data_IF_536751726618
#
_entry.id   IF_536751726618
#
_cell.length_a   1.000
_cell.length_b   1.000
_cell.length_c   1.000
_cell.angle_alpha   90.00
_cell.angle_beta   90.00
_cell.angle_gamma   90.00
#
_symmetry.space_group_name_H-M   'P 1'
#
loop_
_entity.id
_entity.type
_entity.pdbx_description
1 polymer ?
#
# COMPACT_ATOMS: atom_id res chain seq x y z
N UNK A 1 -26.73 -14.87 -9.20
CA UNK A 1 -25.12 -15.14 -8.42
C UNK A 1 -25.30 -13.74 -7.64
N UNK A 2 -25.07 -14.57 -5.98
CA UNK A 2 -24.05 -13.60 -5.10
C UNK A 2 -22.69 -13.44 -5.70
N UNK A 3 -22.15 -12.32 -5.79
CA UNK A 3 -20.85 -11.54 -6.39
C UNK A 3 -19.54 -12.50 -4.87
N UNK A 4 -18.89 -12.50 -5.18
CA UNK A 4 -17.87 -13.12 -4.12
C UNK A 4 -17.17 -12.40 -3.47
N UNK A 5 -17.15 -11.06 -3.93
CA UNK A 5 -17.35 -10.05 -3.17
C UNK A 5 -17.80 -9.58 -1.50
N UNK A 6 -19.44 -10.19 -1.59
CA UNK A 6 -19.98 -9.66 -0.53
C UNK A 6 -19.78 -10.82 0.00
N UNK A 7 -19.75 -12.13 0.00
CA UNK A 7 -19.23 -13.30 0.52
C UNK A 7 -17.32 -13.49 1.64
N UNK A 8 -16.91 -12.68 0.85
CA UNK A 8 -15.08 -11.89 1.45
C UNK A 8 -15.75 -10.91 2.87
N UNK A 9 -16.79 -9.88 1.90
CA UNK A 9 -16.92 -9.11 3.07
C UNK A 9 -17.36 -9.15 4.28
N UNK A 10 -18.58 -10.60 4.14
CA UNK A 10 -18.73 -11.27 5.65
C UNK A 10 -18.00 -11.85 5.96
N UNK A 11 -17.04 -12.47 5.81
CA UNK A 11 -15.96 -13.60 6.07
C UNK A 11 -15.07 -12.13 7.18
N UNK A 12 -15.04 -11.10 6.95
CA UNK A 12 -13.94 -10.24 7.45
C UNK A 12 -15.04 -9.76 8.57
N UNK A 13 -15.90 -9.94 8.42
CA UNK A 13 -17.16 -9.31 9.37
C UNK A 13 -17.17 -9.90 10.64
N UNK A 14 -17.67 -11.31 10.09
CA UNK A 14 -18.16 -12.75 11.24
C UNK A 14 -17.59 -12.54 12.77
N UNK A 15 -17.70 -11.67 13.35
CA UNK A 15 -17.04 -11.81 14.91
C UNK A 15 -18.15 -12.61 15.34
N UNK A 16 -18.44 -13.97 15.41
CA UNK A 16 -19.20 -14.92 16.63
C UNK A 16 -18.49 -14.23 18.17
N UNK A 17 -19.29 -13.48 18.77
CA UNK A 17 -19.23 -13.37 20.34
C UNK A 17 -19.66 -15.04 21.05
N UNK A 18 -18.92 -15.75 21.16
CA UNK A 18 -18.98 -16.90 22.56
C UNK A 18 -18.63 -16.58 23.51
N UNK A 19 -19.23 -15.72 24.93
CA UNK A 19 -19.50 -15.39 25.96
C UNK A 19 -19.01 -16.72 26.53
N UNK A 20 -18.01 -16.60 27.95
CA UNK A 20 -17.92 -17.50 28.71
C UNK A 20 -17.69 -18.69 29.35
N UNK A 21 -16.93 -18.82 30.69
CA UNK A 21 -16.64 -19.74 31.68
C UNK A 21 -15.37 -20.67 31.24
N UNK A 22 -14.27 -21.39 31.82
CA UNK A 22 -13.65 -21.18 33.42
C UNK A 22 -12.41 -21.71 33.52
N UNK A 23 -11.84 -21.20 33.63
CA UNK A 23 -11.03 -22.48 35.16
C UNK A 23 -9.69 -21.13 35.12
N UNK A 24 -9.33 -21.36 36.68
CA UNK A 24 -8.17 -20.74 37.70
C UNK A 24 -7.10 -21.38 37.58
N UNK A 25 -6.08 -20.96 38.24
CA UNK A 25 -4.35 -21.35 38.79
C UNK A 25 -4.62 -22.67 39.11
N UNK A 26 -2.83 -22.69 38.55
CA UNK A 26 -1.80 -23.36 39.85
C UNK A 26 -0.66 -24.01 38.73
N UNK A 27 0.62 -23.62 39.36
CA UNK A 27 1.89 -24.64 39.62
C UNK A 27 2.38 -25.27 38.97
N UNK A 28 3.61 -24.89 38.70
CA UNK A 28 4.87 -25.57 38.68
C UNK A 28 5.34 -26.54 37.47
N UNK A 29 6.63 -25.93 36.81
CA UNK A 29 7.48 -27.17 36.34
C UNK A 29 7.20 -27.61 35.05
N UNK A 30 8.31 -27.11 33.63
CA UNK A 30 8.79 -27.27 32.88
C UNK A 30 10.28 -26.89 32.90
N UNK A 31 10.92 -28.44 31.96
CA UNK A 31 12.51 -28.00 32.34
C UNK A 31 13.21 -27.23 31.20
N UNK A 32 14.34 -27.07 31.36
CA UNK A 32 15.43 -26.37 30.29
C UNK A 32 15.01 -26.96 29.19
N UNK A 33 14.83 -26.32 28.12
CA UNK A 33 16.02 -26.64 26.58
C UNK A 33 16.43 -25.30 26.12
N UNK A 34 17.09 -25.57 25.25
CA UNK A 34 18.18 -24.74 24.37
C UNK A 34 17.85 -23.61 23.99
N UNK A 35 18.66 -22.07 24.31
CA UNK A 35 18.89 -21.31 23.32
C UNK A 35 19.29 -21.47 21.89
N UNK A 36 18.11 -21.30 21.09
CA UNK A 36 18.32 -20.95 19.41
C UNK A 36 18.59 -19.48 18.92
N UNK A 37 19.48 -19.34 18.43
CA UNK A 37 19.96 -18.20 17.49
C UNK A 37 18.62 -17.71 16.97
N UNK A 38 18.73 -15.54 17.31
CA UNK A 38 17.56 -14.91 15.89
C UNK A 38 17.61 -15.85 14.67
N UNK A 39 16.31 -16.47 14.30
CA UNK A 39 16.01 -16.33 13.10
C UNK A 39 16.26 -15.27 11.96
N UNK A 40 17.58 -14.99 11.28
CA UNK A 40 18.12 -14.70 10.63
C UNK A 40 17.37 -14.88 8.84
N UNK A 41 16.37 -14.66 8.51
CA UNK A 41 16.01 -14.80 7.09
C UNK A 41 14.95 -13.71 6.93
N UNK A 42 15.22 -12.40 6.71
CA UNK A 42 14.33 -11.90 5.90
C UNK A 42 14.79 -12.08 4.86
N UNK A 43 13.42 -12.51 4.17
CA UNK A 43 13.48 -12.94 2.69
C UNK A 43 13.27 -11.24 1.85
N UNK A 44 14.05 -11.29 1.03
CA UNK A 44 14.14 -9.92 0.04
C UNK A 44 13.32 -10.07 -0.77
N UNK A 45 11.63 -9.49 -1.15
CA UNK A 45 11.51 -9.74 -2.22
C UNK A 45 11.45 -9.65 -3.52
N UNK A 46 11.70 -10.49 -4.41
CA UNK A 46 11.91 -10.72 -5.90
C UNK A 46 11.05 -10.43 -6.94
N UNK A 47 10.83 -9.01 -7.51
CA UNK A 47 9.63 -8.64 -8.01
C UNK A 47 9.53 -9.17 -9.09
N UNK A 48 7.98 -10.04 -9.65
CA UNK A 48 8.77 -10.34 -10.52
C UNK A 48 8.03 -9.66 -12.16
N UNK A 49 9.04 -9.46 -13.19
CA UNK A 49 9.18 -8.23 -14.04
C UNK A 49 8.37 -8.81 -15.36
N UNK A 50 7.32 -7.20 -15.37
CA UNK A 50 6.67 -7.42 -16.38
C UNK A 50 7.91 -7.64 -18.06
N UNK A 51 7.61 -8.36 -18.97
CA UNK A 51 8.97 -8.40 -19.94
C UNK A 51 8.83 -7.43 -21.01
N UNK A 52 7.25 -6.57 -20.53
CA UNK A 52 7.56 -4.75 -21.42
C UNK A 52 8.98 -4.26 -21.65
N UNK A 53 9.79 -4.28 -20.29
CA UNK A 53 10.85 -3.03 -20.45
C UNK A 53 12.31 -3.42 -20.86
N UNK A 54 12.55 -5.01 -21.50
CA UNK A 54 13.80 -4.95 -21.97
C UNK A 54 13.97 -4.33 -23.58
N UNK A 55 13.66 -3.69 -23.51
CA UNK A 55 14.13 -3.06 -25.28
C UNK A 55 14.73 -1.73 -25.45
N UNK A 56 14.88 -0.80 -24.42
CA UNK A 56 15.15 0.16 -24.38
C UNK A 56 16.79 0.63 -23.21
N UNK A 57 17.96 1.44 -23.19
CA UNK A 57 18.88 1.79 -23.02
C UNK A 57 18.20 2.39 -21.38
N UNK A 58 16.65 2.84 -21.07
CA UNK A 58 16.43 3.23 -20.26
C UNK A 58 16.13 2.34 -18.78
N UNK A 59 16.43 0.85 -19.12
CA UNK A 59 15.32 -0.12 -18.58
C UNK A 59 16.57 -0.15 -17.30
N UNK A 60 17.64 -0.18 -17.42
CA UNK A 60 18.36 -0.18 -16.67
C UNK A 60 19.11 0.92 -14.98
N UNK A 61 18.40 1.86 -15.64
CA UNK A 61 18.01 2.85 -14.10
C UNK A 61 16.53 2.64 -13.33
N UNK A 62 16.16 1.98 -14.25
CA UNK A 62 14.57 1.54 -13.95
C UNK A 62 14.75 0.59 -12.65
N UNK A 63 15.94 -0.54 -13.01
CA UNK A 63 16.03 -1.97 -12.16
C UNK A 63 16.80 -1.75 -10.80
N UNK A 64 17.74 -0.64 -11.21
CA UNK A 64 18.33 0.09 -9.75
C UNK A 64 17.57 0.64 -9.15
N UNK A 65 16.90 1.51 -9.27
CA UNK A 65 15.70 2.08 -8.22
C UNK A 65 14.61 1.44 -7.74
N UNK A 66 14.29 0.55 -8.80
CA UNK A 66 13.50 -0.55 -7.98
C UNK A 66 13.98 -1.38 -7.06
N UNK A 67 15.20 -1.92 -6.86
CA UNK A 67 16.18 -2.35 -6.30
C UNK A 67 16.21 -1.98 -4.66
N UNK A 68 15.87 -0.65 -4.55
CA UNK A 68 16.49 0.26 -3.64
C UNK A 68 15.29 0.62 -2.67
N UNK A 69 14.00 0.29 -3.49
CA UNK A 69 13.02 1.20 -2.96
C UNK A 69 11.70 0.07 -2.39
N UNK A 70 11.90 -0.52 -3.00
CA UNK A 70 10.50 -1.68 -3.23
C UNK A 70 11.52 -2.69 -2.12
N UNK A 71 12.31 -3.15 -1.82
CA UNK A 71 12.59 -3.73 -0.92
C UNK A 71 12.77 -3.74 -0.33
N UNK A 72 11.80 -5.17 0.45
CA UNK A 72 10.86 -5.19 2.09
C UNK A 72 11.06 -6.00 2.93
N UNK A 73 11.77 -5.92 3.72
CA UNK A 73 12.30 -7.00 4.76
C UNK A 73 10.89 -7.51 5.30
N UNK A 74 10.71 -8.71 5.59
CA UNK A 74 9.01 -9.54 5.35
C UNK A 74 8.94 -10.34 6.72
N UNK A 75 8.56 -10.05 7.76
CA UNK A 75 8.69 -11.16 8.71
C UNK A 75 7.99 -12.47 8.62
N UNK A 76 7.82 -12.99 9.33
CA UNK A 76 7.10 -14.67 8.97
C UNK A 76 5.50 -14.43 9.02
N UNK A 77 4.89 -12.87 10.02
CA UNK A 77 3.48 -12.96 10.09
C UNK A 77 3.24 -11.99 8.90
N UNK A 78 4.28 -11.37 7.93
CA UNK A 78 3.47 -10.04 7.12
C UNK A 78 3.52 -10.87 5.81
N UNK A 79 3.00 -9.97 4.96
CA UNK A 79 2.70 -10.61 3.58
C UNK A 79 3.15 -9.40 2.93
N UNK A 80 3.50 -8.86 1.48
CA UNK A 80 4.05 -8.05 0.65
C UNK A 80 3.83 -8.29 -0.97
N UNK A 81 3.49 -7.66 -1.55
CA UNK A 81 3.00 -7.42 -3.13
C UNK A 81 3.75 -6.51 -3.96
N UNK A 82 3.65 -6.23 -5.09
CA UNK A 82 4.35 -5.30 -6.37
C UNK A 82 3.01 -5.07 -7.31
N UNK A 83 2.61 -4.04 -7.45
CA UNK A 83 1.62 -3.36 -8.68
C UNK A 83 2.27 -2.77 -9.09
N UNK A 84 2.06 -2.70 -10.75
CA UNK A 84 2.73 -1.86 -11.45
C UNK A 84 1.52 -1.38 -12.48
N UNK A 85 1.21 -0.05 -12.72
CA UNK A 85 0.57 0.17 -13.69
C UNK A 85 0.97 1.43 -14.86
N UNK A 86 0.91 1.38 -15.88
CA UNK A 86 1.15 2.26 -16.89
C UNK A 86 0.16 2.88 -17.00
N UNK A 87 0.75 4.27 -17.68
CA UNK A 87 -0.16 5.66 -17.24
C UNK A 87 0.14 5.96 -18.76
N UNK A 88 -0.95 6.50 -19.50
CA UNK A 88 -0.60 7.48 -20.92
C UNK A 88 -0.77 8.95 -20.37
N UNK A 89 0.25 9.58 -19.62
CA UNK A 89 0.52 10.42 -19.55
C UNK A 89 1.72 10.86 -18.70
N UNK A 90 2.20 11.59 -18.88
CA UNK A 90 3.96 12.57 -18.69
C UNK A 90 3.83 12.06 -17.06
N UNK A 91 5.48 12.45 -16.58
CA UNK A 91 5.50 12.55 -15.07
C UNK A 91 5.03 13.51 -14.39
N UNK A 92 5.07 15.00 -15.60
CA UNK A 92 4.51 16.16 -15.10
C UNK A 92 3.14 15.95 -14.82
N UNK A 93 2.28 15.43 -15.36
CA UNK A 93 0.71 15.45 -14.79
C UNK A 93 0.40 14.37 -13.64
N UNK A 94 1.23 12.86 -13.85
CA UNK A 94 1.35 12.27 -12.58
C UNK A 94 1.60 12.61 -11.30
N UNK A 95 2.78 13.12 -11.20
CA UNK A 95 3.54 13.43 -9.77
C UNK A 95 2.96 14.09 -9.16
N UNK A 96 2.11 15.77 -9.72
CA UNK A 96 1.35 16.34 -9.06
C UNK A 96 0.42 15.84 -8.02
N UNK A 97 -0.13 14.68 -8.77
CA UNK A 97 -1.08 14.31 -7.89
C UNK A 97 -0.89 13.03 -6.79
N UNK A 98 0.28 12.06 -7.47
CA UNK A 98 0.74 11.28 -6.16
C UNK A 98 1.14 12.21 -4.99
N UNK A 99 1.95 12.92 -5.21
CA UNK A 99 3.13 13.68 -4.24
C UNK A 99 1.86 14.67 -3.26
N UNK A 100 0.80 14.48 -3.76
CA UNK A 100 -0.51 15.26 -2.53
C UNK A 100 -0.77 14.36 -1.51
N UNK A 101 -0.11 14.21 -0.14
CA UNK A 101 -0.21 13.67 0.83
C UNK A 101 -1.48 14.20 1.82
N UNK A 102 -1.41 15.26 1.49
CA UNK A 102 -3.00 15.35 2.22
C UNK A 102 -4.50 15.57 1.40
N UNK A 103 -4.33 15.28 0.17
CA UNK A 103 -5.18 15.26 -0.61
C UNK A 103 -5.21 13.47 -1.17
N UNK A 104 -5.14 12.66 -0.58
CA UNK A 104 -5.19 11.17 -1.24
C UNK A 104 -6.72 10.80 -2.11
N UNK A 105 -7.49 11.80 -1.83
CA UNK A 105 -9.13 11.18 -2.01
C UNK A 105 -8.71 11.97 -3.31
N UNK A 106 -7.78 12.46 -4.39
CA UNK A 106 -7.47 13.43 -5.31
C UNK A 106 -7.76 11.70 -6.55
N UNK A 107 -7.33 10.78 -6.01
CA UNK A 107 -7.29 9.32 -6.62
C UNK A 107 -7.71 7.93 -6.01
N UNK A 108 -7.78 8.17 -4.81
CA UNK A 108 -7.93 6.94 -3.93
C UNK A 108 -9.58 7.22 -3.78
N UNK A 109 -10.13 6.40 -4.19
CA UNK A 109 -11.52 6.31 -4.83
C UNK A 109 -12.63 5.98 -3.20
N UNK A 110 -11.65 5.24 -2.20
CA UNK A 110 -12.09 4.53 -0.77
C UNK A 110 -11.55 5.91 0.01
N UNK A 111 -11.19 6.73 -0.07
CA UNK A 111 -11.08 7.65 0.68
C UNK A 111 -12.54 9.10 1.06
N UNK A 112 -13.48 9.07 2.17
CA UNK A 112 -14.36 10.14 1.81
C UNK A 112 -14.06 11.46 2.53
N UNK A 113 -12.79 11.42 3.11
CA UNK A 113 -12.16 12.66 3.74
C UNK A 113 -10.75 12.61 3.92
N UNK A 114 -9.88 13.48 4.08
CA UNK A 114 -8.53 13.26 4.50
C UNK A 114 -8.17 14.65 5.82
N UNK A 115 -7.51 14.41 6.84
CA UNK A 115 -6.92 16.00 7.35
C UNK A 115 -6.06 15.63 7.83
N UNK A 116 -5.27 16.55 8.08
CA UNK A 116 -3.30 16.58 8.78
C UNK A 116 -3.58 17.13 9.69
N UNK A 117 -3.48 15.77 10.89
CA UNK A 117 -3.08 16.27 12.11
C UNK A 117 -1.71 16.73 12.51
N UNK A 118 -0.83 15.99 12.14
CA UNK A 118 0.66 16.53 12.67
C UNK A 118 0.89 17.23 11.46
N UNK A 119 2.15 18.18 11.61
CA UNK A 119 3.01 18.65 10.70
C UNK A 119 2.10 19.89 9.72
N UNK A 120 3.01 20.94 10.23
CA UNK A 120 2.53 22.21 9.38
C UNK A 120 2.53 22.44 8.25
N UNK A 121 4.26 21.78 7.88
CA UNK A 121 4.15 21.43 6.48
C UNK A 121 3.77 20.22 5.79
N UNK A 122 3.85 19.96 4.94
CA UNK A 122 4.07 18.61 4.02
C UNK A 122 5.31 17.96 4.18
N UNK A 123 6.17 17.75 4.85
CA UNK A 123 6.90 17.49 5.29
C UNK A 123 7.10 15.93 5.26
N UNK A 124 8.15 15.58 5.89
CA UNK A 124 8.54 13.57 6.50
C UNK A 124 8.40 13.61 7.50
N UNK A 125 7.22 12.84 8.14
CA UNK A 125 6.88 12.96 9.36
C UNK A 125 5.79 13.25 9.84
N UNK A 126 4.70 14.46 8.83
CA UNK A 126 3.52 14.27 8.79
C UNK A 126 2.52 13.23 8.99
N UNK A 127 1.93 14.08 9.62
CA UNK A 127 0.85 12.49 9.72
C UNK A 127 -0.97 13.03 9.38
N UNK A 128 -1.81 12.23 8.83
CA UNK A 128 -2.92 12.28 8.44
C UNK A 128 -3.94 11.32 8.86
N UNK A 129 -5.12 11.92 8.87
CA UNK A 129 -6.13 11.08 9.39
C UNK A 129 -6.88 11.17 8.08
N UNK A 130 -6.96 9.51 7.22
CA UNK A 130 -8.09 9.46 6.38
C UNK A 130 -9.30 8.56 6.80
N UNK A 131 -10.47 8.95 6.10
CA UNK A 131 -11.74 8.47 6.89
C UNK A 131 -12.25 7.60 5.48
N UNK A 132 -12.96 6.42 6.15
CA UNK A 132 -13.09 5.91 4.47
C UNK A 132 -14.29 5.48 4.27
N UNK A 133 -14.72 5.57 3.26
CA UNK A 133 -16.43 5.11 2.78
C UNK A 133 -17.02 4.25 3.60
N UNK A 134 -18.40 4.50 3.64
CA UNK A 134 -19.52 3.51 4.23
C UNK A 134 -19.25 2.25 3.83
N UNK A 135 -19.74 1.00 4.22
CA UNK A 135 -19.46 -0.26 3.98
C UNK A 135 -17.96 -1.07 3.46
N UNK A 136 -16.80 -0.54 3.04
CA UNK A 136 -15.66 -0.51 3.66
C UNK A 136 -15.56 -1.58 5.41
N UNK A 137 -14.51 -2.36 6.01
CA UNK A 137 -14.49 -2.63 7.10
C UNK A 137 -13.57 -1.80 8.15
N UNK A 138 -13.39 -0.86 7.53
CA UNK A 138 -12.21 0.21 8.32
C UNK A 138 -13.01 1.90 8.32
N UNK A 139 -12.97 2.25 9.47
CA UNK A 139 -13.85 3.75 9.79
C UNK A 139 -12.51 4.86 9.62
N UNK A 140 -11.42 4.63 10.07
CA UNK A 140 -9.98 5.27 9.88
C UNK A 140 -9.01 4.71 9.70
N UNK A 141 -7.90 5.73 9.12
CA UNK A 141 -6.77 5.63 9.03
C UNK A 141 -5.89 6.39 9.69
N UNK A 142 -4.87 6.29 10.36
CA UNK A 142 -3.88 7.36 10.68
C UNK A 142 -2.45 6.74 9.90
N UNK A 143 -2.25 7.89 9.02
CA UNK A 143 -1.25 7.61 7.95
C UNK A 143 0.22 8.69 8.14
N UNK A 144 1.30 7.89 8.26
CA UNK A 144 2.67 8.74 8.69
C UNK A 144 3.61 8.93 7.29
N UNK A 145 3.77 10.16 6.81
CA UNK A 145 5.08 10.19 5.44
C UNK A 145 6.15 10.03 5.63
N UNK A 146 6.62 8.80 5.39
CA UNK A 146 8.26 8.42 5.25
C UNK A 146 8.97 8.80 4.08
N UNK A 147 8.75 8.87 3.03
CA UNK A 147 9.53 9.76 2.28
C UNK A 147 8.60 10.48 1.05
N UNK A 148 9.24 11.43 1.05
CA UNK A 148 8.71 12.57 -0.43
C UNK A 148 9.84 12.83 -0.79
N UNK A 149 10.23 12.33 -2.16
CA UNK A 149 11.48 12.79 -2.70
C UNK A 149 10.92 13.27 -3.97
N UNK A 150 11.05 14.52 -4.63
CA UNK A 150 10.27 15.44 -5.74
C UNK A 150 11.42 15.69 -7.20
N UNK A 151 12.35 14.94 -6.87
CA UNK A 151 13.50 14.64 -7.73
C UNK A 151 13.58 13.34 -7.98
N UNK A 152 13.09 12.21 -7.70
CA UNK A 152 13.26 11.30 -7.69
C UNK A 152 11.64 10.86 -7.87
N UNK A 153 10.76 11.17 -7.86
CA UNK A 153 9.03 10.80 -7.94
C UNK A 153 9.02 9.47 -6.92
N UNK A 154 9.14 9.48 -5.34
CA UNK A 154 9.15 8.39 -4.68
C UNK A 154 8.36 9.02 -3.64
N UNK A 155 7.45 8.31 -3.03
CA UNK A 155 6.35 8.49 -1.82
C UNK A 155 6.57 7.48 -0.84
N UNK A 156 6.12 7.44 0.00
CA UNK A 156 6.17 6.09 0.99
C UNK A 156 4.94 6.84 2.34
N UNK A 157 4.30 6.27 2.41
CA UNK A 157 3.91 5.98 3.64
C UNK A 157 3.73 4.49 4.62
N UNK A 158 3.33 5.15 6.35
CA UNK A 158 2.99 4.10 6.98
C UNK A 158 2.25 4.29 7.74
N UNK A 159 1.39 3.22 7.99
CA UNK A 159 0.12 3.19 8.74
C UNK A 159 0.75 3.20 10.39
N UNK A 160 0.16 3.78 11.29
CA UNK A 160 0.69 4.36 12.25
C UNK A 160 -0.45 4.11 13.24
N UNK A 161 -2.20 3.75 12.59
CA UNK A 161 -3.07 3.77 13.38
C UNK A 161 -3.77 3.86 12.88
N UNK A 162 -5.07 3.74 13.35
CA UNK A 162 -6.62 3.71 12.77
C UNK A 162 -7.85 2.80 13.20
N UNK A 163 -8.76 2.98 12.82
CA UNK A 163 -10.05 1.52 12.57
C UNK A 163 -9.76 0.54 11.54
N UNK A 164 -8.38 -0.47 11.32
CA UNK A 164 -8.79 -1.45 10.50
C UNK A 164 -7.62 -2.55 10.76
N UNK A 165 -7.88 -3.69 10.12
CA UNK A 165 -6.86 -4.39 10.02
C UNK A 165 -5.76 -4.74 9.47
N UNK A 166 -5.35 -3.48 8.67
CA UNK A 166 -4.08 -3.42 8.19
C UNK A 166 -2.89 -2.72 9.06
N UNK A 167 -2.45 -3.55 9.73
CA UNK A 167 -1.37 -3.16 10.90
C UNK A 167 -0.07 -3.24 10.39
N UNK A 168 0.60 -2.35 10.81
CA UNK A 168 1.91 -1.64 9.91
C UNK A 168 2.01 -2.13 8.38
N UNK A 169 0.53 -1.38 8.00
CA UNK A 169 0.93 -1.17 6.30
C UNK A 169 2.08 -0.25 5.93
N UNK A 170 3.20 -0.50 5.43
CA UNK A 170 3.78 0.33 4.90
C UNK A 170 3.81 -0.02 3.00
N UNK A 171 3.63 1.29 2.48
CA UNK A 171 3.94 1.31 1.06
C UNK A 171 4.91 2.52 0.35
N UNK A 172 5.65 2.21 -1.02
CA UNK A 172 6.45 2.73 -1.31
C UNK A 172 5.64 2.97 -3.02
N UNK A 173 5.73 4.11 -3.43
CA UNK A 173 5.16 4.55 -4.92
C UNK A 173 6.19 4.87 -5.40
N UNK A 174 6.53 4.58 -6.61
CA UNK A 174 7.95 5.19 -7.54
C UNK A 174 7.36 5.47 -8.83
N UNK A 175 7.41 6.56 -9.76
CA UNK A 175 7.20 6.94 -10.87
C UNK A 175 8.30 6.69 -11.56
N UNK A 176 8.13 5.89 -13.02
CA UNK A 176 8.89 6.25 -14.09
C UNK A 176 8.97 6.79 -15.37
N UNK A 177 9.90 7.02 -16.03
CA UNK A 177 9.18 7.88 -17.49
C UNK A 177 10.03 7.06 -18.54
N UNK A 178 8.93 6.30 -19.23
CA UNK A 178 8.96 4.64 -20.00
C UNK A 178 9.70 5.54 -21.79
N UNK A 179 8.69 6.68 -21.75
CA UNK A 179 9.25 7.21 -23.13
C UNK A 179 8.85 9.13 -23.22
N UNK A 180 8.71 9.71 -22.22
CA UNK A 180 8.47 10.63 -22.38
C UNK A 180 7.07 11.33 -21.94
N UNK A 181 6.06 10.32 -22.83
CA UNK A 181 4.89 10.35 -22.99
C UNK A 181 3.87 9.33 -21.52
N UNK A 182 4.61 8.20 -21.66
CA UNK A 182 3.74 7.85 -20.58
C UNK A 182 5.13 7.54 -18.94
N UNK A 183 3.77 7.28 -18.32
CA UNK A 183 4.23 6.84 -16.89
C UNK A 183 4.10 5.34 -16.64
N UNK A 184 5.29 4.80 -15.57
CA UNK A 184 5.19 3.49 -15.22
C UNK A 184 5.29 4.06 -14.01
N UNK A 185 3.80 3.74 -13.09
CA UNK A 185 3.62 3.98 -11.68
C UNK A 185 4.21 2.35 -11.01
N UNK A 186 4.87 2.36 -9.85
CA UNK A 186 5.19 1.06 -9.38
C UNK A 186 4.82 0.71 -7.91
N UNK A 187 3.69 0.34 -7.35
CA UNK A 187 3.68 0.59 -5.78
C UNK A 187 3.60 -0.84 -5.39
N UNK A 188 4.41 -0.77 -4.03
CA UNK A 188 4.91 -2.08 -3.12
C UNK A 188 4.52 -1.76 -2.01
N UNK A 189 3.93 -2.92 -1.15
CA UNK A 189 3.80 -2.82 0.11
C UNK A 189 4.07 -4.10 1.10
N UNK A 190 4.26 -3.95 2.45
CA UNK A 190 4.16 -4.62 3.13
C UNK A 190 3.73 -4.49 4.56
N UNK A 191 2.29 -5.56 4.68
CA UNK A 191 1.72 -5.36 5.86
C UNK A 191 1.40 -6.57 6.89
N UNK A 192 0.93 -6.67 7.96
CA UNK A 192 1.03 -7.91 9.06
C UNK A 192 -0.46 -8.39 8.46
N UNK A 193 -0.46 -9.57 8.89
CA UNK A 193 -1.56 -10.88 8.14
C UNK A 193 -2.79 -10.74 9.54
N UNK A 194 -4.02 -10.51 9.37
CA UNK A 194 -4.93 -10.20 10.25
C UNK A 194 -4.84 -11.45 11.25
N UNK A 195 -5.14 -11.90 12.04
CA UNK A 195 -5.63 -13.27 13.12
C UNK A 195 -6.73 -13.75 12.22
N UNK A 196 -6.65 -14.80 11.69
CA UNK A 196 -7.97 -15.84 11.28
C UNK A 196 -7.95 -15.50 9.57
N UNK A 197 -6.80 -14.99 8.88
CA UNK A 197 -6.92 -14.33 7.24
C UNK A 197 -5.68 -15.00 7.18
N UNK A 198 -5.41 -15.53 5.42
CA UNK A 198 -4.22 -16.42 5.10
C UNK A 198 -3.44 -15.31 4.76
N UNK A 199 -1.98 -14.84 4.78
CA UNK A 199 -1.41 -14.31 3.85
C UNK A 199 -1.75 -13.95 1.94
N UNK A 200 -2.87 -14.50 1.94
CA UNK A 200 -2.81 -14.98 -0.15
C UNK A 200 -4.39 -13.87 0.03
N UNK A 201 -5.31 -14.30 1.28
CA UNK A 201 -6.37 -13.19 1.43
C UNK A 201 -5.73 -11.84 1.87
N UNK A 202 -4.92 -11.65 2.46
CA UNK A 202 -4.46 -10.48 2.92
C UNK A 202 -3.92 -9.51 1.86
N UNK A 203 -2.96 -10.30 1.19
CA UNK A 203 -2.48 -9.86 -0.39
C UNK A 203 -3.47 -9.17 -1.33
N UNK A 204 -4.45 -10.30 -1.47
CA UNK A 204 -5.61 -10.15 -2.28
C UNK A 204 -6.17 -9.45 -2.30
N UNK A 205 -6.77 -8.61 -1.37
CA UNK A 205 -7.52 -7.69 -0.73
C UNK A 205 -6.90 -6.53 -1.11
N UNK A 206 -5.39 -6.44 -0.30
CA UNK A 206 -4.45 -5.26 -0.72
C UNK A 206 -4.00 -4.53 -1.73
N UNK A 207 -3.94 -5.67 -2.55
CA UNK A 207 -3.90 -5.81 -4.19
C UNK A 207 -4.79 -5.09 -4.90
N UNK A 208 -6.07 -5.73 -4.62
CA UNK A 208 -7.22 -4.94 -4.86
C UNK A 208 -7.45 -3.00 -4.94
N UNK A 209 -7.42 -3.24 -3.23
CA UNK A 209 -7.26 -1.89 -2.98
C UNK A 209 -6.47 -0.96 -3.84
N UNK A 210 -5.12 -1.53 -3.82
CA UNK A 210 -3.81 -0.70 -4.66
C UNK A 210 -4.07 -0.21 -5.89
N UNK A 211 -4.68 -1.51 -6.86
CA UNK A 211 -4.89 -1.69 -8.19
C UNK A 211 -5.95 -0.49 -8.83
N UNK A 212 -7.09 -0.53 -8.03
CA UNK A 212 -8.22 0.40 -7.88
C UNK A 212 -7.66 1.75 -7.86
N UNK A 213 -7.08 2.03 -6.87
CA UNK A 213 -6.23 3.54 -6.57
C UNK A 213 -5.29 3.73 -7.97
N UNK A 214 -4.72 2.95 -8.52
CA UNK A 214 -3.68 3.20 -10.00
C UNK A 214 -4.50 3.34 -11.04
N UNK A 215 -5.48 2.60 -10.77
CA UNK A 215 -6.40 2.53 -12.23
C UNK A 215 -7.20 3.88 -12.45
N UNK A 216 -7.46 4.51 -11.55
CA UNK A 216 -8.09 5.71 -10.76
C UNK A 216 -7.21 7.28 -10.90
N UNK A 217 -5.70 6.88 -10.35
CA UNK A 217 -4.96 7.70 -11.08
C UNK A 217 -4.44 7.88 -12.30
N UNK A 218 -4.54 6.66 -12.94
CA UNK A 218 -4.49 6.83 -14.53
C UNK A 218 -5.34 7.75 -15.55
N UNK A 219 -6.58 7.37 -15.36
CA UNK A 219 -8.16 8.17 -15.79
C UNK A 219 -8.10 9.51 -15.47
N UNK A 220 -7.44 9.76 -14.20
CA UNK A 220 -7.22 10.98 -14.05
C UNK A 220 -6.23 12.03 -14.42
N UNK A 221 -4.97 11.38 -14.25
CA UNK A 221 -3.77 12.05 -15.40
C UNK A 221 -4.16 12.36 -16.59
N UNK A 222 -4.96 11.18 -17.34
CA UNK A 222 -5.10 11.35 -18.71
C UNK A 222 -5.89 12.02 -18.88
N UNK A 223 -6.97 12.23 -18.18
CA UNK A 223 -8.35 13.03 -18.35
C UNK A 223 -7.90 14.82 -18.54
N UNK A 224 -6.96 14.93 -17.55
CA UNK A 224 -5.76 16.00 -17.03
C UNK A 224 -5.16 16.24 -18.55
N UNK A 225 -4.63 15.97 -19.00
CA UNK A 225 -3.79 15.93 -20.39
C UNK A 225 -4.78 16.45 -21.44
N UNK A 226 -6.13 15.36 -21.90
CA UNK A 226 -7.06 15.93 -22.54
C UNK A 226 -7.72 17.62 -22.56
N UNK A 227 -7.92 17.24 -21.45
CA UNK A 227 -8.44 18.58 -21.13
C UNK A 227 -7.63 20.17 -21.62
N UNK A 228 -6.17 19.90 -21.45
CA UNK A 228 -5.31 20.78 -21.43
C UNK A 228 -5.26 21.44 -23.02
N UNK A 229 -5.42 20.06 -23.69
CA UNK A 229 -5.39 20.42 -25.14
C UNK A 229 -6.76 20.45 -26.04
N UNK A 230 -7.58 20.82 -25.22
CA UNK A 230 -9.02 21.13 -25.92
C UNK A 230 -9.01 22.28 -25.63
N UNK A 231 -8.34 23.29 -24.73
CA UNK A 231 -8.14 24.48 -24.50
C UNK A 231 -7.03 25.56 -25.35
N UNK A 232 -6.50 24.81 -26.03
CA UNK A 232 -5.69 25.69 -27.29
C UNK A 232 -5.97 25.66 -28.15
#
# INVERSE_FOLDING_TARGET
MPSSFSLQLERFNRTTDATTYLAIANGANCPRQPQTPPPTAARRLVIPFPPSLSSSNGGTLVLDTLSLHHAHMVGPNQCCSVVTQTISAPISAVWPVVRRFENPQGYKNFVKSCQVITGENITVGAVREVRVVSGLPAESSTERLEILDDERHVISFSVVGGDHRLRNYRSVTTLHSVDGDRTLVIESYVVDVPQGNTKEETCFFVDTIVRCNLQSLGQIAENTIRNSESEQ
#
